data_IF_223877075859
#
_entry.id   IF_223877075859
#
_cell.length_a   1.000
_cell.length_b   1.000
_cell.length_c   1.000
_cell.angle_alpha   90.00
_cell.angle_beta   90.00
_cell.angle_gamma   90.00
#
_symmetry.space_group_name_H-M   'P 1'
#
loop_
_entity.id
_entity.type
_entity.pdbx_description
1 polymer ?
#
# COMPACT_ATOMS: atom_id res chain seq x y z
N UNK A 1 40.61 -27.87 28.47
CA UNK A 1 41.50 -28.11 26.85
C UNK A 1 39.91 -26.67 26.42
N UNK A 2 41.03 -25.61 26.52
CA UNK A 2 40.10 -24.39 25.85
C UNK A 2 39.72 -24.55 24.54
N UNK A 3 38.91 -23.83 23.99
CA UNK A 3 38.74 -22.65 22.82
C UNK A 3 37.54 -22.49 22.58
N UNK A 4 37.42 -21.02 22.59
CA UNK A 4 36.12 -20.27 21.75
C UNK A 4 36.31 -20.61 20.76
N UNK A 5 35.10 -19.93 19.68
CA UNK A 5 34.71 -19.47 18.59
C UNK A 5 32.75 -19.55 18.81
N UNK A 6 32.36 -17.81 19.07
CA UNK A 6 32.55 -16.60 18.61
C UNK A 6 32.23 -16.64 17.29
N UNK A 7 30.86 -15.59 17.34
CA UNK A 7 30.47 -14.77 15.95
C UNK A 7 29.09 -15.00 15.78
N UNK A 8 28.11 -14.20 16.26
CA UNK A 8 27.14 -13.39 15.18
C UNK A 8 26.08 -14.39 13.76
N UNK A 9 25.21 -13.56 14.64
CA UNK A 9 23.73 -13.52 14.02
C UNK A 9 22.75 -12.73 14.63
N UNK A 10 22.94 -11.32 14.81
CA UNK A 10 21.92 -10.34 15.22
C UNK A 10 20.72 -10.23 14.05
N UNK A 11 20.08 -10.89 14.49
CA UNK A 11 18.86 -10.72 13.46
C UNK A 11 18.27 -9.25 14.02
N UNK A 12 18.15 -8.19 13.69
CA UNK A 12 17.17 -6.86 13.70
C UNK A 12 16.15 -7.52 13.59
N UNK A 13 15.14 -7.43 15.08
CA UNK A 13 14.05 -7.29 14.59
C UNK A 13 13.23 -5.47 14.12
N UNK A 14 13.06 -6.00 12.79
CA UNK A 14 12.13 -4.65 11.87
C UNK A 14 11.44 -4.24 12.61
N UNK A 15 11.29 -3.10 13.08
CA UNK A 15 10.56 -2.25 14.02
C UNK A 15 8.91 -2.21 13.17
N UNK A 16 7.98 -3.33 13.45
CA UNK A 16 6.68 -3.32 13.07
C UNK A 16 6.32 -2.07 13.46
N UNK A 17 6.01 -0.96 12.11
CA UNK A 17 4.77 -0.07 12.38
C UNK A 17 3.36 -0.66 12.64
N UNK A 18 3.17 -0.52 14.11
CA UNK A 18 1.78 -0.85 14.33
C UNK A 18 0.45 0.12 13.93
N UNK A 19 0.14 0.11 13.10
CA UNK A 19 -1.24 1.27 12.52
C UNK A 19 -2.57 1.01 14.07
N UNK A 20 -1.93 1.85 14.70
CA UNK A 20 -3.26 2.10 15.19
C UNK A 20 -4.58 2.51 14.71
N UNK A 21 -5.69 1.95 14.64
CA UNK A 21 -6.72 1.94 15.01
C UNK A 21 -7.54 1.88 16.28
N UNK A 22 -7.70 3.14 16.18
CA UNK A 22 -8.85 2.92 17.71
C UNK A 22 -9.20 4.37 17.88
N UNK A 23 -10.25 4.20 17.30
CA UNK A 23 -12.21 5.15 17.92
C UNK A 23 -11.99 6.46 18.69
N UNK A 24 -12.99 7.27 17.31
CA UNK A 24 -13.79 7.91 18.08
C UNK A 24 -14.04 8.35 19.04
N UNK A 25 -14.22 9.55 19.06
CA UNK A 25 -14.47 10.65 19.93
C UNK A 25 -14.88 11.63 19.58
N UNK A 26 -16.22 12.24 19.04
CA UNK A 26 -16.55 13.42 19.07
C UNK A 26 -16.93 14.11 20.11
N UNK A 27 -15.64 15.18 20.53
CA UNK A 27 -15.82 16.06 21.37
C UNK A 27 -16.40 17.32 20.37
N UNK A 28 -17.53 16.87 20.18
CA UNK A 28 -18.61 18.93 20.19
C UNK A 28 -18.67 19.11 21.30
N UNK A 29 -17.75 20.24 21.78
CA UNK A 29 -17.83 20.75 22.94
C UNK A 29 -18.37 22.30 22.76
N UNK A 30 -19.93 22.30 22.54
CA UNK A 30 -20.90 23.06 22.84
C UNK A 30 -19.94 24.74 23.04
N UNK A 31 -20.25 26.01 21.91
CA UNK A 31 -19.45 27.08 22.66
C UNK A 31 -20.32 27.84 23.56
N UNK A 32 -19.73 28.55 25.06
CA UNK A 32 -20.99 28.42 25.91
C UNK A 32 -21.19 30.52 25.43
N UNK A 33 -22.04 30.11 24.67
CA UNK A 33 -22.82 31.86 24.76
C UNK A 33 -23.70 32.29 25.96
N UNK A 34 -22.93 32.99 26.62
CA UNK A 34 -23.18 33.24 27.87
C UNK A 34 -24.06 34.63 27.92
N UNK A 35 -25.52 34.60 27.63
CA UNK A 35 -26.43 35.45 27.48
C UNK A 35 -27.91 34.87 28.34
N UNK A 36 -27.61 34.89 29.49
CA UNK A 36 -28.90 34.78 30.19
C UNK A 36 -29.92 36.28 30.63
N UNK A 37 -31.26 36.14 29.68
CA UNK A 37 -31.92 36.51 29.38
C UNK A 37 -33.19 36.08 30.90
N UNK A 38 -33.16 36.20 31.85
CA UNK A 38 -34.19 35.94 32.58
C UNK A 38 -35.42 36.99 32.14
N UNK A 39 -36.18 36.88 32.01
CA UNK A 39 -37.49 37.35 32.08
C UNK A 39 -38.39 36.60 32.88
N UNK A 40 -38.07 37.30 34.54
CA UNK A 40 -39.10 37.41 35.45
C UNK A 40 -39.71 38.65 35.28
N UNK A 41 -40.98 38.46 35.03
CA UNK A 41 -42.41 38.86 35.21
C UNK A 41 -42.48 38.90 36.77
N UNK A 42 -42.03 40.06 37.79
CA UNK A 42 -42.82 40.72 38.91
C UNK A 42 -43.54 41.94 38.43
N UNK A 43 -44.73 41.99 38.20
CA UNK A 43 -45.61 42.77 38.63
C UNK A 43 -45.71 43.42 40.13
N UNK A 44 -45.17 44.36 40.37
CA UNK A 44 -45.62 45.01 41.72
C UNK A 44 -45.79 45.81 41.66
N UNK A 45 -46.79 47.06 41.63
CA UNK A 45 -46.82 47.91 41.17
C UNK A 45 -46.64 49.04 42.68
N UNK A 46 -45.91 50.48 41.86
CA UNK A 46 -46.30 51.70 42.84
C UNK A 46 -46.29 52.47 41.80
N UNK A 47 -47.84 52.57 41.81
CA UNK A 47 -48.51 54.19 41.62
C UNK A 47 -47.81 55.32 42.04
N UNK A 48 -47.07 55.59 41.15
CA UNK A 48 -46.45 57.47 41.72
C UNK A 48 -47.88 58.41 41.78
N UNK A 49 -48.50 58.76 42.48
CA UNK A 49 -49.55 59.85 42.33
C UNK A 49 -48.45 60.77 42.15
N UNK A 50 -48.47 61.17 40.98
CA UNK A 50 -48.45 62.60 40.84
C UNK A 50 -49.56 63.21 41.19
N UNK A 51 -49.53 64.86 42.11
CA UNK A 51 -50.27 65.78 42.17
C UNK A 51 -50.88 66.32 41.33
N UNK A 52 -51.99 66.26 40.46
CA UNK A 52 -52.22 67.24 39.50
C UNK A 52 -52.91 68.07 40.24
N UNK A 53 -52.59 69.45 39.98
CA UNK A 53 -52.86 70.48 40.58
C UNK A 53 -54.15 70.81 39.68
N UNK A 54 -55.13 71.35 40.64
CA UNK A 54 -56.78 71.78 40.05
C UNK A 54 -56.25 72.69 39.17
N UNK A 55 -56.80 72.36 37.68
CA UNK A 55 -57.21 73.06 36.40
C UNK A 55 -58.84 72.68 36.68
N UNK A 56 -59.29 73.64 35.89
CA UNK A 56 -60.96 73.56 35.85
C UNK A 56 -61.16 72.89 34.51
N UNK A 57 -62.31 72.62 34.70
CA UNK A 57 -62.98 71.58 33.18
C UNK A 57 -63.31 72.68 32.33
N UNK A 58 -62.70 72.21 31.60
CA UNK A 58 -62.19 73.13 30.10
C UNK A 58 -62.63 71.64 29.16
N UNK A 59 -63.03 71.85 27.89
CA UNK A 59 -63.26 70.88 27.10
C UNK A 59 -62.34 70.21 26.59
N UNK A 60 -62.38 68.94 25.75
CA UNK A 60 -61.26 68.25 25.03
C UNK A 60 -60.51 68.34 24.02
N UNK A 61 -59.59 69.06 24.91
CA UNK A 61 -58.51 69.41 23.25
C UNK A 61 -57.69 68.42 22.83
N UNK A 62 -58.26 67.87 21.54
CA UNK A 62 -57.85 66.91 20.83
C UNK A 62 -56.32 67.25 20.61
N UNK A 63 -55.83 68.49 21.10
CA UNK A 63 -54.58 68.50 19.91
C UNK A 63 -53.57 68.11 21.63
N UNK A 64 -53.57 67.67 22.55
CA UNK A 64 -52.89 66.95 23.39
C UNK A 64 -52.57 65.68 23.22
N UNK A 65 -53.52 64.40 23.27
CA UNK A 65 -53.51 63.28 22.57
C UNK A 65 -52.69 62.91 21.38
N UNK A 66 -52.90 63.91 20.38
CA UNK A 66 -51.95 63.67 19.28
C UNK A 66 -50.58 63.47 19.22
N UNK A 67 -50.36 64.50 20.30
CA UNK A 67 -48.85 65.28 20.64
C UNK A 67 -48.19 63.73 21.72
N UNK A 68 -48.90 63.09 22.72
CA UNK A 68 -48.28 62.03 23.61
C UNK A 68 -48.66 60.92 22.24
N UNK A 69 -49.40 60.91 20.95
CA UNK A 69 -49.09 59.30 20.34
C UNK A 69 -48.08 59.81 19.66
N UNK A 70 -47.62 61.32 19.12
CA UNK A 70 -46.40 61.27 17.67
C UNK A 70 -45.06 61.07 18.73
N UNK A 71 -45.17 60.79 20.53
CA UNK A 71 -44.18 61.17 21.32
C UNK A 71 -43.87 59.32 21.58
N UNK A 72 -45.23 58.91 21.59
CA UNK A 72 -45.25 57.51 21.63
C UNK A 72 -44.63 56.93 20.92
N UNK A 73 -45.19 57.16 19.03
CA UNK A 73 -44.28 56.74 18.43
C UNK A 73 -43.14 57.10 17.97
N UNK A 74 -42.57 58.11 18.21
CA UNK A 74 -40.84 58.76 18.41
C UNK A 74 -40.28 57.67 19.15
N UNK A 75 -40.38 57.07 20.46
CA UNK A 75 -40.06 56.79 21.49
C UNK A 75 -40.27 55.14 21.13
N UNK A 76 -41.10 54.49 20.28
CA UNK A 76 -41.38 53.09 19.85
C UNK A 76 -40.38 52.88 18.84
N UNK A 77 -40.26 53.52 17.73
CA UNK A 77 -39.42 53.98 16.56
C UNK A 77 -37.84 54.01 17.28
N UNK A 78 -37.82 54.92 18.46
CA UNK A 78 -36.15 54.59 18.91
C UNK A 78 -35.40 53.11 19.27
N UNK A 79 -36.95 53.00 20.19
CA UNK A 79 -36.50 51.68 21.03
C UNK A 79 -36.35 50.52 19.59
N UNK A 80 -37.45 50.68 18.35
CA UNK A 80 -37.42 49.66 17.68
C UNK A 80 -36.05 49.60 16.97
N UNK A 81 -35.34 50.41 16.93
CA UNK A 81 -34.43 50.83 16.06
C UNK A 81 -32.90 50.03 16.48
N UNK A 82 -33.02 49.75 17.98
CA UNK A 82 -31.79 48.86 18.59
C UNK A 82 -32.39 47.66 18.01
N UNK A 83 -33.19 46.69 18.36
CA UNK A 83 -33.52 45.57 17.99
C UNK A 83 -32.90 45.41 16.32
N UNK A 84 -33.80 46.51 15.47
CA UNK A 84 -33.17 45.95 14.12
C UNK A 84 -31.90 46.06 13.51
N UNK A 85 -31.37 46.93 14.03
CA UNK A 85 -29.95 47.54 14.21
C UNK A 85 -29.34 46.11 14.17
N UNK A 86 -29.43 45.87 15.41
CA UNK A 86 -28.46 43.89 15.50
C UNK A 86 -29.21 43.15 15.30
N UNK A 87 -30.53 43.10 14.95
CA UNK A 87 -30.82 41.73 13.74
C UNK A 87 -30.41 41.99 12.68
N UNK A 88 -30.42 42.97 11.96
CA UNK A 88 -29.58 43.31 10.46
C UNK A 88 -28.03 42.39 10.53
N UNK A 89 -27.92 42.60 11.53
CA UNK A 89 -26.23 42.22 11.26
C UNK A 89 -26.02 40.85 11.61
N UNK A 90 -26.73 40.41 12.52
CA UNK A 90 -26.75 38.80 12.70
C UNK A 90 -27.33 38.19 11.55
N UNK A 91 -28.74 38.22 10.83
CA UNK A 91 -28.83 38.10 9.84
C UNK A 91 -27.73 37.86 8.56
N UNK A 92 -27.21 39.16 8.47
CA UNK A 92 -25.79 39.15 7.53
C UNK A 92 -25.15 38.08 7.94
N UNK A 93 -24.59 38.04 9.11
CA UNK A 93 -23.49 36.91 9.81
C UNK A 93 -23.80 35.71 9.21
N UNK A 94 -24.77 35.28 9.50
CA UNK A 94 -25.70 33.98 9.04
C UNK A 94 -25.38 33.81 7.88
N UNK A 95 -26.38 34.70 6.81
CA UNK A 95 -26.57 34.34 5.43
C UNK A 95 -24.62 34.23 5.27
N UNK A 96 -24.00 35.15 5.34
CA UNK A 96 -22.80 34.58 5.25
C UNK A 96 -22.12 33.28 5.47
N UNK A 97 -22.24 32.70 6.49
CA UNK A 97 -21.91 31.21 7.02
C UNK A 97 -22.42 30.20 6.32
N UNK A 98 -24.12 31.25 5.79
CA UNK A 98 -24.80 29.63 5.15
C UNK A 98 -23.71 29.42 3.90
N UNK A 99 -23.58 30.71 3.11
CA UNK A 99 -22.61 30.79 1.80
C UNK A 99 -20.82 29.85 1.72
N UNK A 100 -20.61 30.47 2.88
CA UNK A 100 -19.45 29.92 3.24
C UNK A 100 -19.34 28.27 3.70
N UNK A 101 -20.70 27.95 4.26
CA UNK A 101 -20.59 26.49 4.36
C UNK A 101 -21.48 25.75 3.21
N UNK A 102 -22.20 26.58 1.89
CA UNK A 102 -22.51 25.55 0.74
C UNK A 102 -20.94 25.64 -0.10
N UNK A 103 -20.39 26.81 -0.17
CA UNK A 103 -18.97 26.58 -0.98
C UNK A 103 -18.43 25.41 -0.40
N UNK A 104 -18.09 25.12 1.02
CA UNK A 104 -17.28 23.95 1.18
C UNK A 104 -18.41 22.50 1.41
N UNK A 105 -19.33 22.42 0.99
CA UNK A 105 -20.11 21.14 0.39
C UNK A 105 -19.53 20.64 -0.76
N UNK A 106 -19.42 21.78 -1.72
CA UNK A 106 -19.35 21.69 -3.08
C UNK A 106 -17.94 21.28 -3.52
N UNK A 107 -16.98 22.03 -2.37
CA UNK A 107 -15.70 21.54 -2.44
C UNK A 107 -15.86 19.60 -2.07
N UNK A 108 -16.66 19.13 -1.03
CA UNK A 108 -16.43 17.86 -0.48
C UNK A 108 -17.10 17.27 -0.94
N UNK A 109 -17.74 17.75 -2.63
CA UNK A 109 -18.56 16.47 -3.59
C UNK A 109 -17.64 16.61 -4.43
N UNK A 110 -16.98 18.12 -5.02
CA UNK A 110 -15.72 17.55 -5.39
C UNK A 110 -14.43 16.78 -5.26
N UNK A 111 -14.37 16.73 -4.02
CA UNK A 111 -13.42 15.39 -3.49
C UNK A 111 -13.86 13.99 -3.57
N UNK A 112 -14.96 14.09 -2.97
CA UNK A 112 -15.69 12.61 -3.40
C UNK A 112 -15.46 11.90 -5.07
N UNK A 113 -15.74 13.09 -5.65
CA UNK A 113 -16.38 12.48 -7.30
C UNK A 113 -14.48 12.07 -7.70
N UNK A 114 -13.64 12.96 -7.09
CA UNK A 114 -12.11 12.45 -7.57
C UNK A 114 -11.66 11.47 -7.02
N UNK A 115 -12.04 10.88 -5.36
CA UNK A 115 -12.25 9.45 -4.61
C UNK A 115 -12.54 9.11 -5.35
N UNK A 116 -13.77 8.80 -5.47
CA UNK A 116 -14.24 7.74 -6.71
C UNK A 116 -13.69 7.67 -7.92
N UNK A 117 -13.43 8.15 -8.48
CA UNK A 117 -12.48 8.03 -9.89
C UNK A 117 -11.42 7.48 -9.70
N UNK A 118 -10.56 7.88 -8.89
CA UNK A 118 -9.23 7.09 -8.44
C UNK A 118 -9.19 6.35 -7.92
N UNK A 119 -10.37 5.92 -7.26
CA UNK A 119 -10.70 4.19 -6.87
C UNK A 119 -10.97 3.33 -8.11
N UNK A 120 -11.94 4.06 -8.80
CA UNK A 120 -12.42 3.40 -9.80
C UNK A 120 -11.18 3.01 -11.45
N UNK A 121 -10.37 4.15 -11.23
CA UNK A 121 -9.05 3.44 -11.94
C UNK A 121 -8.19 2.30 -11.19
N UNK A 122 -8.18 2.68 -10.11
CA UNK A 122 -7.15 1.63 -9.25
C UNK A 122 -7.70 0.39 -9.39
N UNK A 123 -8.53 0.08 -9.32
CA UNK A 123 -9.78 -1.03 -8.88
C UNK A 123 -9.90 -1.79 -10.27
N UNK A 124 -10.28 -0.89 -11.41
CA UNK A 124 -10.66 -1.40 -12.66
C UNK A 124 -9.43 -1.34 -13.52
N UNK A 125 -8.57 -0.60 -13.43
CA UNK A 125 -7.39 -0.62 -14.67
C UNK A 125 -6.33 -1.02 -13.73
N UNK A 126 -5.49 -0.35 -12.92
CA UNK A 126 -4.26 -0.38 -12.25
C UNK A 126 -4.23 -1.93 -11.72
N UNK A 127 -4.86 -2.31 -10.98
CA UNK A 127 -4.87 -3.71 -10.15
C UNK A 127 -4.92 -4.63 -11.17
N UNK A 128 -5.66 -4.75 -12.21
CA UNK A 128 -5.51 -5.61 -13.52
C UNK A 128 -4.75 -5.74 -13.78
N UNK A 129 -4.46 -4.81 -14.29
CA UNK A 129 -2.82 -4.64 -15.16
C UNK A 129 -1.75 -5.16 -14.63
N UNK A 130 -1.52 -4.74 -13.05
CA UNK A 130 -0.54 -5.33 -12.59
C UNK A 130 -0.64 -6.81 -12.12
N UNK A 131 -1.97 -7.44 -11.43
CA UNK A 131 -1.76 -9.12 -11.51
C UNK A 131 -1.56 -9.56 -13.06
N UNK A 132 -1.97 -9.02 -14.08
CA UNK A 132 -1.79 -9.10 -15.57
C UNK A 132 0.17 -9.33 -16.10
N UNK A 133 0.69 -8.56 -15.19
CA UNK A 133 2.04 -8.12 -15.11
C UNK A 133 2.85 -9.30 -14.03
N UNK A 134 2.10 -9.42 -13.11
CA UNK A 134 2.27 -10.67 -12.26
C UNK A 134 2.42 -11.75 -12.96
N UNK A 135 1.56 -12.30 -13.73
CA UNK A 135 1.39 -13.29 -14.60
C UNK A 135 2.79 -13.38 -15.21
N UNK A 136 2.73 -12.46 -16.29
CA UNK A 136 3.92 -12.72 -17.35
C UNK A 136 5.29 -12.58 -16.56
N UNK A 137 5.91 -11.92 -15.69
CA UNK A 137 6.96 -12.62 -14.56
C UNK A 137 6.92 -13.58 -13.82
N UNK A 138 5.92 -14.42 -13.70
CA UNK A 138 5.80 -15.66 -13.55
C UNK A 138 5.86 -16.47 -14.64
N UNK A 139 5.90 -16.60 -15.69
CA UNK A 139 5.57 -16.86 -16.69
C UNK A 139 7.74 -16.67 -17.47
N UNK A 140 8.35 -15.69 -16.78
CA UNK A 140 9.36 -15.78 -17.09
C UNK A 140 10.33 -16.54 -16.09
N UNK A 141 9.79 -16.47 -14.56
CA UNK A 141 10.72 -17.56 -13.55
C UNK A 141 10.61 -18.73 -14.02
N UNK A 142 9.39 -19.26 -14.62
CA UNK A 142 9.81 -20.80 -15.25
C UNK A 142 10.58 -21.03 -16.28
N UNK A 143 10.58 -19.88 -17.30
CA UNK A 143 11.65 -20.32 -17.80
C UNK A 143 12.97 -19.98 -17.47
N UNK A 144 13.21 -19.03 -15.96
CA UNK A 144 14.48 -19.34 -16.01
C UNK A 144 14.60 -21.12 -15.00
N UNK A 145 13.58 -20.97 -13.70
CA UNK A 145 13.58 -22.46 -13.44
C UNK A 145 14.49 -23.35 -14.79
N UNK A 146 13.68 -23.77 -16.05
CA UNK A 146 14.12 -24.93 -16.93
C UNK A 146 15.64 -24.56 -17.16
N UNK A 147 15.93 -23.25 -17.58
CA UNK A 147 17.45 -23.17 -17.75
C UNK A 147 17.82 -23.23 -17.10
N UNK A 148 17.85 -23.31 -15.55
CA UNK A 148 18.60 -23.84 -14.24
C UNK A 148 18.78 -25.37 -14.44
N UNK A 149 18.04 -25.98 -14.68
CA UNK A 149 17.59 -27.27 -14.47
C UNK A 149 18.46 -28.30 -15.96
N UNK A 150 18.22 -27.55 -16.80
CA UNK A 150 19.14 -27.54 -17.97
C UNK A 150 20.71 -27.52 -17.70
N UNK A 151 20.98 -26.38 -17.47
CA UNK A 151 22.75 -26.38 -16.95
C UNK A 151 23.04 -27.10 -16.04
N UNK A 152 22.37 -27.55 -14.96
CA UNK A 152 22.87 -28.61 -14.40
C UNK A 152 22.97 -29.59 -14.62
N UNK A 153 21.84 -30.02 -15.80
CA UNK A 153 22.17 -31.70 -16.10
C UNK A 153 23.18 -31.69 -17.21
N UNK A 154 23.47 -30.42 -18.33
CA UNK A 154 24.70 -30.44 -19.20
C UNK A 154 25.59 -30.37 -18.49
N UNK A 155 26.02 -29.67 -16.51
CA UNK A 155 27.17 -30.27 -15.67
C UNK A 155 27.67 -31.03 -15.64
N UNK A 156 26.41 -32.56 -15.09
CA UNK A 156 26.30 -33.58 -15.21
C UNK A 156 26.88 -34.40 -16.40
N UNK A 157 26.81 -34.26 -17.44
CA UNK A 157 26.87 -34.94 -18.55
C UNK A 157 28.51 -34.48 -18.60
N UNK A 158 28.60 -33.28 -18.25
CA UNK A 158 30.13 -33.15 -19.02
C UNK A 158 30.93 -33.77 -17.41
N UNK A 159 30.60 -33.06 -16.65
CA UNK A 159 31.33 -34.19 -15.46
C UNK A 159 31.38 -35.24 -15.81
N UNK A 160 30.42 -36.64 -15.98
CA UNK A 160 30.49 -37.50 -16.58
C UNK A 160 31.36 -38.13 -17.67
N UNK A 161 31.78 -37.08 -18.59
CA UNK A 161 32.52 -37.44 -19.91
C UNK A 161 33.85 -37.27 -19.48
N UNK A 162 34.05 -35.69 -18.69
CA UNK A 162 35.55 -35.68 -18.06
C UNK A 162 36.00 -36.64 -17.10
N UNK A 163 35.18 -37.70 -16.51
CA UNK A 163 35.51 -39.16 -15.43
C UNK A 163 35.99 -39.76 -16.79
N UNK A 164 35.04 -40.22 -17.50
CA UNK A 164 35.25 -40.90 -18.30
C UNK A 164 36.93 -40.38 -19.11
N UNK A 165 36.96 -39.43 -20.05
CA UNK A 165 38.51 -39.33 -20.45
C UNK A 165 39.73 -39.83 -19.48
N UNK A 166 39.35 -38.82 -18.27
CA UNK A 166 40.42 -39.02 -17.04
C UNK A 166 40.76 -40.40 -17.00
N UNK A 167 39.62 -41.71 -16.68
CA UNK A 167 39.41 -43.18 -16.70
C UNK A 167 40.43 -43.58 -18.03
N UNK A 168 39.98 -43.59 -19.33
CA UNK A 168 40.75 -43.59 -20.29
C UNK A 168 42.65 -43.26 -20.58
N UNK A 169 42.65 -41.49 -19.64
CA UNK A 169 43.91 -41.45 -20.35
C UNK A 169 44.77 -42.08 -19.49
N UNK A 170 43.98 -41.92 -17.74
CA UNK A 170 44.58 -42.88 -16.45
C UNK A 170 45.35 -44.46 -17.05
N UNK A 171 44.34 -44.84 -17.85
CA UNK A 171 44.74 -46.71 -17.88
C UNK A 171 45.44 -46.30 -19.48
N UNK A 172 45.74 -45.79 -20.51
CA UNK A 172 46.46 -45.61 -21.64
C UNK A 172 47.87 -45.03 -20.90
N UNK A 173 48.02 -44.28 -19.96
CA UNK A 173 49.25 -43.46 -19.34
C UNK A 173 49.53 -44.54 -18.22
N UNK A 174 49.33 -46.06 -17.88
CA UNK A 174 49.11 -46.65 -17.12
C UNK A 174 49.71 -47.91 -17.69
N UNK A 175 49.91 -48.37 -19.10
CA UNK A 175 50.69 -49.58 -19.60
C UNK A 175 51.57 -48.92 -20.45
N UNK A 176 52.85 -49.72 -20.69
CA UNK A 176 53.66 -50.46 -19.65
C UNK A 176 55.08 -49.84 -20.23
N UNK A 177 55.33 -49.26 -18.52
CA UNK A 177 57.03 -49.26 -18.52
C UNK A 177 57.35 -50.81 -18.30
N UNK A 178 56.30 -51.40 -18.01
CA UNK A 178 56.46 -52.88 -17.61
C UNK A 178 56.37 -54.29 -18.75
N UNK A 179 56.22 -53.62 -20.55
CA UNK A 179 56.38 -53.99 -21.25
C UNK A 179 57.94 -53.85 -21.90
N UNK A 180 58.55 -52.90 -21.26
CA UNK A 180 59.93 -52.49 -21.69
C UNK A 180 60.78 -53.15 -20.58
N UNK A 181 60.27 -54.00 -19.46
CA UNK A 181 61.01 -55.05 -18.92
C UNK A 181 60.70 -55.99 -19.31
N UNK A 182 59.86 -56.53 -19.70
CA UNK A 182 59.83 -57.82 -20.12
C UNK A 182 60.03 -58.69 -21.59
N UNK A 183 60.75 -57.50 -22.52
CA UNK A 183 61.21 -57.57 -24.08
C UNK A 183 62.81 -56.95 -23.52
N UNK A 184 63.45 -57.82 -21.96
CA UNK A 184 64.59 -57.66 -21.68
C UNK A 184 64.98 -58.75 -20.71
N UNK A 185 63.98 -59.42 -20.65
CA UNK A 185 64.84 -60.49 -20.32
C UNK A 185 64.28 -62.16 -20.04
N UNK A 186 63.66 -62.17 -21.59
CA UNK A 186 63.53 -63.38 -22.33
C UNK A 186 64.04 -63.81 -23.69
N UNK A 187 65.39 -63.78 -23.45
CA UNK A 187 65.98 -64.44 -24.40
C UNK A 187 66.21 -66.13 -24.19
N UNK A 188 65.88 -66.83 -24.76
CA UNK A 188 65.69 -68.07 -25.17
C UNK A 188 64.32 -69.18 -25.72
N UNK A 189 64.48 -69.99 -26.48
CA UNK A 189 63.70 -70.71 -27.53
C UNK A 189 63.13 -72.15 -27.21
N UNK A 190 61.48 -71.89 -26.80
CA UNK A 190 60.95 -73.15 -26.27
C UNK A 190 59.81 -73.65 -26.89
N UNK A 191 59.30 -74.04 -27.57
CA UNK A 191 58.34 -74.95 -27.86
C UNK A 191 56.81 -74.42 -27.44
N UNK A 192 55.97 -74.76 -28.38
CA UNK A 192 54.62 -75.67 -28.52
C UNK A 192 53.52 -75.03 -27.71
N UNK A 193 52.46 -75.15 -28.45
CA UNK A 193 51.11 -75.24 -28.62
C UNK A 193 49.73 -74.21 -28.21
N UNK A 194 49.16 -73.62 -28.79
CA UNK A 194 47.94 -72.88 -28.62
C UNK A 194 46.92 -74.27 -29.14
N UNK A 195 46.01 -74.26 -28.10
CA UNK A 195 44.94 -73.46 -28.61
C UNK A 195 43.98 -72.75 -27.68
N UNK A 196 43.16 -71.20 -28.74
CA UNK A 196 42.31 -70.57 -28.08
C UNK A 196 41.65 -70.36 -26.71
N UNK A 197 41.97 -68.96 -26.74
CA UNK A 197 40.98 -67.98 -25.45
C UNK A 197 39.38 -68.02 -25.07
N UNK A 198 38.96 -68.21 -24.27
CA UNK A 198 37.59 -67.59 -24.24
C UNK A 198 37.55 -66.23 -23.61
N UNK A 199 38.25 -64.69 -24.97
CA UNK A 199 37.20 -63.84 -25.18
C UNK A 199 37.15 -62.94 -23.57
N UNK A 200 38.29 -62.59 -22.91
CA UNK A 200 37.93 -61.18 -22.38
C UNK A 200 37.31 -60.43 -23.40
N UNK A 201 36.05 -60.00 -22.26
CA UNK A 201 34.59 -59.38 -23.06
C UNK A 201 35.12 -58.28 -23.58
N UNK A 202 34.80 -57.50 -24.54
CA UNK A 202 35.59 -56.23 -25.23
C UNK A 202 34.50 -55.10 -23.59
N UNK A 203 35.66 -53.94 -22.84
CA UNK A 203 34.79 -53.36 -22.23
C UNK A 203 33.71 -52.58 -23.69
N UNK A 204 32.59 -52.62 -23.43
CA UNK A 204 31.23 -52.14 -24.32
C UNK A 204 32.14 -50.93 -24.01
N UNK A 205 32.38 -50.32 -24.83
CA UNK A 205 32.59 -48.73 -24.96
C UNK A 205 31.38 -48.55 -25.41
N UNK A 206 30.22 -47.78 -24.67
CA UNK A 206 28.82 -47.63 -24.66
C UNK A 206 28.88 -46.33 -25.17
N UNK A 207 29.21 -45.58 -26.80
CA UNK A 207 29.41 -44.61 -26.87
C UNK A 207 28.01 -43.71 -25.90
N UNK A 208 29.10 -42.61 -25.36
CA UNK A 208 27.86 -41.38 -24.95
C UNK A 208 26.64 -40.63 -25.55
N UNK A 209 25.44 -40.97 -24.89
CA UNK A 209 24.12 -40.57 -25.65
C UNK A 209 24.82 -38.88 -26.29
N UNK A 210 25.29 -38.70 -26.93
CA UNK A 210 25.17 -37.10 -27.59
C UNK A 210 23.96 -36.17 -26.97
N UNK A 211 24.48 -34.99 -26.41
CA UNK A 211 23.29 -34.48 -25.82
C UNK A 211 23.00 -33.54 -27.09
N UNK A 212 21.95 -33.51 -27.63
CA UNK A 212 21.36 -33.09 -28.64
C UNK A 212 20.20 -31.98 -28.06
N UNK A 213 20.56 -30.71 -28.50
CA UNK A 213 19.79 -29.37 -28.08
C UNK A 213 17.93 -29.49 -28.50
N UNK A 214 17.77 -30.09 -29.83
CA UNK A 214 16.40 -30.68 -30.56
C UNK A 214 15.28 -31.32 -29.35
N UNK A 215 16.13 -31.96 -28.18
CA UNK A 215 15.30 -32.98 -27.56
C UNK A 215 14.71 -32.37 -26.54
N UNK A 216 14.71 -31.05 -26.37
CA UNK A 216 14.90 -30.19 -24.93
C UNK A 216 14.04 -28.94 -25.58
N UNK A 217 14.59 -28.07 -26.67
CA UNK A 217 13.40 -27.24 -27.22
C UNK A 217 12.81 -27.34 -28.53
N UNK A 218 11.73 -27.70 -28.08
CA UNK A 218 10.64 -27.77 -29.56
C UNK A 218 10.99 -26.05 -29.79
N UNK A 219 11.48 -25.98 -31.26
CA UNK A 219 11.21 -25.21 -31.99
C UNK A 219 9.82 -24.29 -32.15
N UNK A 220 9.34 -23.81 -31.21
CA UNK A 220 7.81 -23.05 -31.80
C UNK A 220 8.20 -22.36 -32.79
N UNK A 221 7.77 -23.03 -34.12
CA UNK A 221 7.39 -22.54 -35.19
C UNK A 221 5.89 -21.86 -35.26
N UNK A 222 5.50 -21.23 -34.51
CA UNK A 222 3.70 -20.78 -34.36
C UNK A 222 3.84 -19.04 -34.76
N UNK A 223 2.71 -19.80 -35.78
CA UNK A 223 2.82 -18.55 -37.04
C UNK A 223 1.81 -17.26 -36.64
#
# INVERSE_FOLDING_TARGET
MDLRIGGLGQLSPLEESSAEVSRDSGVVSQSESSLSMVSEGLSSGTVSQSQSFSAAVSQPEQGDEDEQLLQLQQTAHSYSSYIRATATEEIRSLEKSLEEMLTRVDEFVGMLDMIRNDTSQVVNENLPQIHKKSEEMREIYRKIDKLEAFVKMVGINVNAMEEQVAQAEGEQGTLPGAFKKIFRTMNVPGFLNKPASPRRQPLHHQEPSVFRTEDYFTSHADH
#
